data_IF_098574514408
#
_entry.id   IF_098574514408
#
_cell.length_a   1.000
_cell.length_b   1.000
_cell.length_c   1.000
_cell.angle_alpha   90.00
_cell.angle_beta   90.00
_cell.angle_gamma   90.00
#
_symmetry.space_group_name_H-M   'P 1'
#
loop_
_entity.id
_entity.type
_entity.pdbx_description
1 polymer ?
#
# COMPACT_ATOMS: atom_id res chain seq x y z
N UNK A 1 -6.60 6.57 -30.47
CA UNK A 1 -6.61 4.85 -30.06
C UNK A 1 -5.97 4.47 -28.87
N UNK A 2 -6.61 4.08 -27.70
CA UNK A 2 -6.23 3.60 -26.51
C UNK A 2 -5.78 2.21 -26.48
N UNK A 3 -5.19 1.90 -26.14
CA UNK A 3 -4.35 0.30 -26.02
C UNK A 3 -4.85 -0.04 -24.70
N UNK A 4 -6.23 0.03 -24.50
CA UNK A 4 -5.94 -1.30 -22.99
C UNK A 4 -5.39 -2.29 -22.75
N UNK A 5 -4.44 -2.06 -21.95
CA UNK A 5 -3.42 -2.97 -21.73
C UNK A 5 -3.27 -4.47 -21.26
N UNK A 6 -4.97 -4.79 -21.87
CA UNK A 6 -5.25 -6.01 -22.02
C UNK A 6 -5.47 -6.54 -23.48
N UNK A 7 -4.14 -6.87 -23.70
CA UNK A 7 -3.53 -7.34 -25.28
C UNK A 7 -4.02 -8.80 -24.83
N UNK A 8 -4.85 -9.67 -25.12
CA UNK A 8 -5.12 -11.15 -25.00
C UNK A 8 -4.63 -11.77 -25.69
N UNK A 9 -3.40 -11.58 -26.72
CA UNK A 9 -2.66 -12.23 -27.19
C UNK A 9 -2.18 -13.45 -26.77
N UNK A 10 -2.97 -14.39 -27.14
CA UNK A 10 -1.96 -15.91 -26.71
C UNK A 10 -0.71 -15.81 -26.94
N UNK A 11 -0.03 -14.81 -27.62
CA UNK A 11 1.39 -14.93 -27.53
C UNK A 11 2.25 -14.41 -26.45
N UNK A 12 1.53 -12.69 -26.52
CA UNK A 12 2.06 -12.16 -24.94
C UNK A 12 1.89 -13.26 -23.83
N UNK A 13 0.77 -13.61 -23.56
CA UNK A 13 0.32 -14.41 -22.72
C UNK A 13 1.23 -15.43 -22.38
N UNK A 14 1.42 -15.91 -23.38
CA UNK A 14 2.44 -17.43 -23.25
C UNK A 14 4.22 -16.77 -22.78
N UNK A 15 4.47 -15.44 -23.69
CA UNK A 15 5.21 -14.97 -23.45
C UNK A 15 6.18 -14.64 -22.12
N UNK A 16 4.94 -14.25 -21.59
CA UNK A 16 5.36 -13.46 -20.08
C UNK A 16 5.25 -14.60 -19.15
N UNK A 17 4.64 -15.88 -19.50
CA UNK A 17 4.39 -16.91 -18.19
C UNK A 17 5.90 -17.67 -18.51
N UNK A 18 6.66 -17.39 -19.38
CA UNK A 18 8.08 -17.85 -19.59
C UNK A 18 8.73 -17.09 -19.15
N UNK A 19 8.83 -15.89 -19.24
CA UNK A 19 9.71 -15.31 -18.35
C UNK A 19 9.46 -14.98 -16.97
N UNK A 20 8.44 -15.26 -16.42
CA UNK A 20 7.70 -15.61 -15.04
C UNK A 20 8.68 -16.83 -14.23
N UNK A 21 8.19 -17.50 -15.47
CA UNK A 21 9.41 -18.82 -14.86
C UNK A 21 11.28 -19.14 -14.63
N UNK A 22 11.18 -18.21 -15.52
CA UNK A 22 12.57 -18.02 -15.79
C UNK A 22 13.10 -17.10 -14.65
N UNK A 23 12.19 -15.95 -13.96
CA UNK A 23 12.01 -15.48 -13.04
C UNK A 23 12.21 -16.07 -11.69
N UNK A 24 11.87 -17.11 -11.68
CA UNK A 24 11.60 -17.80 -10.78
C UNK A 24 13.12 -18.80 -10.58
N UNK A 25 13.03 -19.45 -11.47
CA UNK A 25 14.36 -20.10 -11.66
C UNK A 25 15.37 -19.45 -10.87
N UNK A 26 15.69 -18.26 -11.87
CA UNK A 26 16.93 -17.79 -11.55
C UNK A 26 17.04 -17.45 -9.92
N UNK A 27 15.75 -17.00 -9.26
CA UNK A 27 15.61 -16.29 -8.29
C UNK A 27 15.49 -17.72 -7.15
N UNK A 28 15.42 -18.91 -7.59
CA UNK A 28 15.51 -20.01 -6.48
C UNK A 28 17.15 -20.04 -6.85
N UNK A 29 17.67 -20.02 -7.98
CA UNK A 29 19.24 -20.18 -7.83
C UNK A 29 20.16 -19.38 -6.94
N UNK A 30 19.87 -18.09 -6.78
CA UNK A 30 20.70 -17.30 -5.99
C UNK A 30 20.09 -17.51 -4.42
N UNK A 31 18.42 -17.78 -4.27
CA UNK A 31 18.27 -18.42 -3.27
C UNK A 31 19.26 -19.42 -2.48
N UNK A 32 19.34 -19.96 -3.68
CA UNK A 32 20.32 -21.47 -3.10
C UNK A 32 21.67 -20.82 -2.61
N UNK A 33 22.14 -19.95 -3.13
CA UNK A 33 23.46 -19.93 -2.79
C UNK A 33 24.04 -18.92 -2.26
N UNK A 34 22.82 -17.86 -1.57
CA UNK A 34 22.82 -17.39 -0.15
C UNK A 34 22.94 -18.31 0.93
N UNK A 35 22.25 -19.49 0.95
CA UNK A 35 22.26 -20.64 1.65
C UNK A 35 23.40 -21.24 1.95
N UNK A 36 24.31 -21.42 0.75
CA UNK A 36 25.56 -21.78 0.86
C UNK A 36 26.88 -21.10 0.76
N UNK A 37 27.15 -20.16 0.20
CA UNK A 37 28.43 -18.96 0.31
C UNK A 37 27.97 -17.59 0.68
N UNK A 38 26.68 -17.07 0.80
CA UNK A 38 26.61 -15.75 0.84
C UNK A 38 26.44 -14.90 -0.56
N UNK A 39 25.65 -13.85 -0.92
CA UNK A 39 25.28 -13.43 -1.81
C UNK A 39 26.25 -12.03 -1.89
N UNK A 40 26.70 -11.48 -3.10
CA UNK A 40 27.11 -10.48 -3.11
C UNK A 40 26.16 -9.48 -2.97
N UNK A 41 26.59 -8.16 -2.53
CA UNK A 41 25.92 -6.79 -2.93
C UNK A 41 25.27 -6.70 -4.43
N UNK A 42 25.59 -6.88 -5.22
CA UNK A 42 24.55 -6.95 -6.35
C UNK A 42 23.87 -7.89 -6.82
N UNK A 43 24.42 -8.87 -6.37
CA UNK A 43 23.08 -9.84 -6.44
C UNK A 43 21.82 -10.48 -5.39
N UNK A 44 22.11 -9.39 -4.43
CA UNK A 44 21.22 -9.28 -3.51
C UNK A 44 19.85 -7.87 -4.15
N UNK A 45 20.52 -7.34 -4.55
CA UNK A 45 19.74 -6.18 -5.50
C UNK A 45 19.26 -6.44 -6.65
N UNK A 46 19.78 -7.69 -7.35
CA UNK A 46 19.34 -8.45 -8.23
C UNK A 46 17.69 -9.46 -7.82
N UNK A 47 18.46 -9.85 -6.63
CA UNK A 47 16.92 -10.37 -5.88
C UNK A 47 15.56 -9.78 -5.67
N UNK A 48 15.97 -8.27 -5.31
CA UNK A 48 14.88 -7.84 -5.27
C UNK A 48 14.29 -6.56 -5.88
N UNK A 49 15.14 -6.81 -7.44
CA UNK A 49 14.45 -6.30 -8.32
C UNK A 49 14.03 -7.26 -8.91
N UNK A 50 13.72 -8.62 -9.12
CA UNK A 50 13.03 -9.66 -9.17
C UNK A 50 12.13 -10.42 -8.67
N UNK A 51 11.85 -9.81 -7.53
CA UNK A 51 10.85 -9.80 -6.57
C UNK A 51 10.00 -8.91 -6.74
N UNK A 52 10.45 -7.86 -6.68
CA UNK A 52 9.49 -6.21 -7.16
C UNK A 52 8.96 -6.61 -8.67
N UNK A 53 9.66 -7.01 -9.70
CA UNK A 53 8.60 -7.40 -11.03
C UNK A 53 7.82 -8.58 -10.78
N UNK A 54 8.04 -9.65 -10.39
CA UNK A 54 7.07 -11.19 -9.85
C UNK A 54 5.90 -10.58 -9.13
N UNK A 55 5.87 -9.53 -7.96
CA UNK A 55 4.74 -9.03 -7.37
C UNK A 55 4.61 -8.11 -8.24
N UNK A 56 4.65 -6.95 -9.25
CA UNK A 56 3.98 -6.04 -9.99
C UNK A 56 3.65 -6.58 -11.16
N UNK A 57 3.67 -8.18 -11.63
CA UNK A 57 3.44 -8.65 -12.25
C UNK A 57 2.13 -9.41 -11.72
N UNK A 58 2.00 -9.84 -10.06
CA UNK A 58 0.85 -10.01 -9.55
C UNK A 58 -0.51 -9.41 -9.53
N UNK A 59 0.12 -8.17 -9.30
CA UNK A 59 -0.67 -6.40 -9.11
C UNK A 59 -1.61 -6.76 -10.84
N UNK A 60 -0.94 -6.66 -11.86
CA UNK A 60 -1.22 -6.52 -12.75
C UNK A 60 -2.36 -7.41 -13.22
N UNK A 61 -1.97 -8.37 -13.38
CA UNK A 61 -2.87 -10.44 -13.51
C UNK A 61 -4.43 -10.00 -12.51
N UNK A 62 -3.85 -9.52 -11.42
CA UNK A 62 -4.84 -10.00 -10.34
C UNK A 62 -5.28 -9.03 -9.69
N UNK A 63 -4.29 -8.04 -9.26
CA UNK A 63 -4.28 -7.03 -8.29
C UNK A 63 -3.90 -7.74 -6.67
N UNK A 64 -3.64 -8.96 -6.85
CA UNK A 64 -3.58 -9.74 -5.77
C UNK A 64 -2.25 -10.44 -5.86
N UNK A 65 -1.58 -10.72 -4.78
CA UNK A 65 -0.37 -11.29 -4.86
C UNK A 65 -0.82 -13.04 -3.49
N UNK A 66 -0.72 -13.85 -4.00
CA UNK A 66 -0.79 -15.18 -3.68
C UNK A 66 -0.46 -15.46 -2.34
N UNK A 67 -1.18 -15.45 -1.24
CA UNK A 67 -0.22 -15.66 -0.03
C UNK A 67 0.49 -14.51 0.36
N UNK A 68 0.80 -13.57 -0.58
CA UNK A 68 1.96 -12.77 -0.79
C UNK A 68 3.09 -13.24 -0.07
N UNK A 69 3.56 -14.49 -0.81
CA UNK A 69 4.93 -15.59 -1.02
C UNK A 69 6.10 -14.82 -1.32
N UNK A 70 5.83 -14.25 -2.12
CA UNK A 70 6.90 -12.88 -2.70
C UNK A 70 7.58 -11.92 -1.78
N UNK A 71 6.72 -11.30 -1.29
CA UNK A 71 7.25 -10.18 -0.06
C UNK A 71 7.58 -11.26 1.23
N UNK A 72 7.10 -12.05 1.65
CA UNK A 72 7.09 -12.63 2.73
C UNK A 72 8.79 -13.52 2.59
N UNK A 73 9.10 -14.00 1.53
CA UNK A 73 9.52 -14.45 1.23
C UNK A 73 11.49 -14.19 1.23
N UNK A 74 11.26 -12.65 0.94
CA UNK A 74 12.18 -11.57 1.01
C UNK A 74 12.57 -10.86 2.34
N UNK A 75 11.97 -11.18 3.22
CA UNK A 75 11.91 -10.28 4.59
C UNK A 75 13.03 -10.33 4.68
N UNK A 76 14.08 -11.43 4.75
CA UNK A 76 15.07 -11.82 5.70
C UNK A 76 15.80 -10.81 4.83
N UNK A 77 16.30 -10.68 3.53
CA UNK A 77 17.93 -10.06 2.75
C UNK A 77 17.00 -8.49 2.51
N UNK A 78 15.13 -7.87 2.94
CA UNK A 78 15.15 -6.60 3.59
C UNK A 78 15.70 -6.43 4.74
N UNK A 79 15.79 -7.23 5.48
CA UNK A 79 16.18 -7.31 6.88
C UNK A 79 17.49 -6.94 7.01
N UNK A 80 18.47 -7.76 6.36
CA UNK A 80 19.71 -7.57 6.34
C UNK A 80 19.95 -6.04 5.48
N UNK A 81 19.67 -6.15 4.25
CA UNK A 81 19.86 -4.50 3.93
C UNK A 81 19.51 -3.06 4.92
N UNK A 82 18.52 -3.30 5.72
CA UNK A 82 18.35 -2.12 6.80
C UNK A 82 19.31 -2.35 7.72
N UNK A 83 20.01 -3.27 8.09
CA UNK A 83 21.14 -3.46 9.18
C UNK A 83 21.95 -1.84 8.91
N UNK A 84 21.41 -1.12 9.95
CA UNK A 84 22.89 -0.02 10.42
C UNK A 84 24.11 0.06 10.15
N UNK A 85 24.90 -1.26 10.39
CA UNK A 85 26.31 -1.22 9.58
C UNK A 85 26.55 -1.63 8.56
N UNK A 86 25.79 -1.70 7.68
CA UNK A 86 25.82 -1.59 5.98
C UNK A 86 25.25 -0.61 5.34
N UNK A 87 25.24 0.40 5.72
CA UNK A 87 24.55 1.79 5.81
C UNK A 87 25.62 2.59 4.54
N UNK A 88 26.84 2.12 4.79
CA UNK A 88 27.58 3.05 3.46
C UNK A 88 27.77 2.06 2.40
N UNK A 89 27.24 1.10 2.26
CA UNK A 89 27.24 0.23 1.33
C UNK A 89 26.01 -0.13 0.78
N UNK A 90 25.24 0.78 0.82
CA UNK A 90 23.88 0.65 0.19
C UNK A 90 23.89 1.71 -1.08
N UNK A 91 23.59 1.29 -2.13
CA UNK A 91 23.37 1.85 -3.69
C UNK A 91 21.98 2.14 -3.71
N UNK A 92 21.69 3.87 -4.68
CA UNK A 92 20.52 4.05 -4.87
C UNK A 92 19.92 3.31 -5.22
N UNK A 93 19.92 1.94 -5.94
CA UNK A 93 18.90 0.93 -6.89
C UNK A 93 18.47 0.19 -5.84
N UNK A 94 19.50 -0.41 -5.00
CA UNK A 94 18.76 -1.10 -3.62
C UNK A 94 17.92 -0.26 -2.61
N UNK A 95 18.47 0.87 -2.28
CA UNK A 95 17.53 1.49 -1.61
C UNK A 95 15.80 1.89 -2.29
N UNK A 96 15.90 1.92 -3.75
CA UNK A 96 14.68 2.56 -4.30
C UNK A 96 14.02 0.77 -4.76
N UNK A 97 14.49 -0.30 -5.00
CA UNK A 97 13.72 -1.55 -4.66
C UNK A 97 13.54 -1.97 -3.06
N UNK A 98 14.28 -1.40 -2.24
CA UNK A 98 13.92 -2.03 -0.40
C UNK A 98 12.58 -1.00 -0.71
N UNK A 99 12.75 0.31 -0.94
CA UNK A 99 11.40 1.91 -0.89
C UNK A 99 10.07 0.99 -1.43
N UNK A 100 10.33 0.42 -2.40
CA UNK A 100 9.07 -0.19 -3.67
C UNK A 100 8.77 -1.45 -3.07
N UNK A 101 9.33 -2.36 -2.18
CA UNK A 101 8.76 -3.48 -1.85
C UNK A 101 8.42 -3.64 -0.30
N UNK A 102 8.73 -2.07 0.66
CA UNK A 102 8.34 -2.06 1.80
C UNK A 102 7.19 -1.24 1.61
N UNK A 103 6.95 -0.28 0.85
CA UNK A 103 5.32 0.08 0.18
C UNK A 103 4.64 -1.32 -0.02
N UNK A 104 4.75 -2.01 -0.83
CA UNK A 104 3.83 -3.44 -1.10
C UNK A 104 3.69 -3.58 0.16
N UNK A 105 4.55 -4.02 1.48
CA UNK A 105 4.45 -4.78 2.41
C UNK A 105 3.52 -3.87 3.13
N UNK A 106 3.38 -2.78 2.72
CA UNK A 106 2.76 -1.56 3.83
C UNK A 106 1.05 -1.74 3.38
N UNK A 107 0.98 -1.96 1.95
CA UNK A 107 -0.44 -1.82 1.59
C UNK A 107 -1.02 -3.21 1.47
N UNK A 108 -0.02 -4.07 1.96
CA UNK A 108 -1.05 -5.64 2.35
C UNK A 108 -1.31 -5.46 4.10
N UNK A 109 -0.22 -4.87 4.33
CA UNK A 109 -0.69 -4.20 5.94
C UNK A 109 -2.15 -3.78 6.15
N UNK A 110 -1.92 -2.79 5.11
CA UNK A 110 -3.36 -1.76 5.11
C UNK A 110 -4.93 -2.81 5.36
N UNK A 111 -4.67 -3.87 4.71
CA UNK A 111 -5.63 -5.17 4.26
C UNK A 111 -6.10 -5.63 5.17
N UNK A 112 -4.75 -6.03 6.04
CA UNK A 112 -4.88 -6.97 7.37
C UNK A 112 -3.37 -6.84 8.06
N UNK A 113 -3.29 -6.19 9.21
CA UNK A 113 -2.08 -6.13 10.06
C UNK A 113 -1.06 -6.94 10.39
N UNK A 114 -2.10 -8.03 10.62
CA UNK A 114 -1.66 -9.80 10.71
C UNK A 114 -0.57 -9.82 9.16
N UNK A 115 -0.75 -9.17 7.88
CA UNK A 115 -0.34 -9.57 7.02
C UNK A 115 1.52 -8.97 6.73
N UNK A 116 1.75 -7.88 7.52
CA UNK A 116 3.08 -7.25 7.06
C UNK A 116 3.65 -8.23 7.47
N UNK A 117 4.93 -8.29 6.42
CA UNK A 117 6.44 -9.14 7.39
C UNK A 117 7.71 -8.25 7.28
N UNK A 118 7.75 -7.08 7.01
CA UNK A 118 9.03 -6.32 7.21
C UNK A 118 9.14 -5.84 8.19
N UNK A 119 10.23 -5.99 8.80
CA UNK A 119 10.52 -5.27 10.48
C UNK A 119 10.47 -3.98 10.30
N UNK A 120 10.06 -3.50 11.73
CA UNK A 120 10.53 -2.01 11.82
C UNK A 120 11.37 -1.50 11.34
N UNK A 121 12.72 -2.26 11.76
CA UNK A 121 14.04 -1.48 11.14
C UNK A 121 14.10 -1.66 9.41
N UNK A 122 13.48 -2.20 8.64
CA UNK A 122 13.22 -2.06 7.17
C UNK A 122 12.97 -0.72 7.10
N UNK A 123 11.70 -0.17 7.85
CA UNK A 123 10.65 0.89 7.68
C UNK A 123 11.61 2.17 7.99
N UNK A 124 12.51 2.33 9.14
CA UNK A 124 12.86 2.72 9.81
C UNK A 124 14.17 3.31 8.61
N UNK A 125 14.70 2.37 8.36
CA UNK A 125 16.19 2.63 6.77
C UNK A 125 15.26 3.30 6.14
N UNK A 126 14.65 2.84 5.24
CA UNK A 126 13.33 3.71 4.48
C UNK A 126 13.12 4.74 4.54
N UNK A 127 12.89 5.45 5.55
CA UNK A 127 12.57 6.93 6.65
C UNK A 127 14.26 7.72 6.43
N UNK A 128 15.10 7.16 7.00
CA UNK A 128 16.23 7.50 7.11
C UNK A 128 17.31 7.73 5.93
N UNK A 129 17.40 6.98 5.00
CA UNK A 129 17.75 6.85 3.67
C UNK A 129 18.20 8.21 3.24
N UNK A 130 17.17 9.02 3.06
CA UNK A 130 17.07 10.23 2.48
C UNK A 130 17.10 10.54 1.37
N UNK A 131 17.12 9.41 0.19
CA UNK A 131 16.45 9.46 -0.81
C UNK A 131 14.86 9.81 -0.64
N UNK A 132 14.36 10.87 -1.04
CA UNK A 132 13.41 10.73 -1.68
C UNK A 132 12.62 9.76 -2.50
N UNK A 133 13.06 8.44 -2.68
CA UNK A 133 12.71 7.44 -3.44
C UNK A 133 11.13 6.80 -3.16
N UNK A 134 11.06 6.81 -1.61
CA UNK A 134 9.66 6.47 -1.64
C UNK A 134 8.36 7.77 -1.99
N UNK A 135 8.75 8.61 -1.61
CA UNK A 135 7.95 10.18 -1.50
C UNK A 135 7.51 10.00 -2.77
N UNK A 136 9.10 9.65 -3.98
CA UNK A 136 9.29 9.82 -5.26
C UNK A 136 7.83 8.46 -6.24
N UNK A 137 8.28 7.87 -6.08
CA UNK A 137 7.75 6.43 -6.10
C UNK A 137 5.97 6.63 -6.48
N UNK A 138 5.69 6.77 -4.78
CA UNK A 138 4.17 6.73 -4.42
C UNK A 138 3.74 7.98 -3.90
N UNK A 139 4.07 8.99 -3.87
CA UNK A 139 3.17 10.30 -3.33
C UNK A 139 3.54 10.35 -1.60
N UNK A 140 3.68 9.46 -1.00
CA UNK A 140 3.65 8.91 0.59
C UNK A 140 5.02 9.81 1.10
N UNK A 141 4.98 10.61 2.21
CA UNK A 141 6.08 11.63 2.76
C UNK A 141 6.61 10.20 3.66
N UNK A 142 7.79 10.47 3.76
CA UNK A 142 8.57 9.11 4.11
C UNK A 142 8.09 9.23 5.87
N UNK A 143 7.83 10.36 6.64
CA UNK A 143 7.25 10.16 8.42
C UNK A 143 5.99 9.34 8.24
N UNK A 144 4.96 9.91 7.32
CA UNK A 144 4.14 9.31 7.39
C UNK A 144 3.82 8.10 7.00
N UNK A 145 4.59 7.56 6.30
CA UNK A 145 4.75 6.04 6.06
C UNK A 145 5.25 5.45 7.17
N UNK A 146 6.66 6.00 7.58
CA UNK A 146 6.66 5.17 8.81
C UNK A 146 6.04 5.30 10.27
N UNK A 147 5.22 6.25 10.56
CA UNK A 147 4.03 6.19 11.52
C UNK A 147 2.94 5.18 11.47
N UNK A 148 2.62 5.42 10.00
CA UNK A 148 1.44 4.14 9.68
C UNK A 148 2.12 2.98 9.92
N UNK A 149 3.39 2.76 9.25
CA UNK A 149 4.09 1.18 9.54
C UNK A 149 4.24 0.90 11.13
N UNK A 150 4.40 1.63 12.12
CA UNK A 150 4.27 1.57 13.46
C UNK A 150 3.16 1.03 14.25
N UNK A 151 2.21 1.64 13.30
CA UNK A 151 0.53 1.40 13.97
C UNK A 151 0.40 -0.26 13.43
N UNK A 152 0.05 -0.52 12.25
CA UNK A 152 0.53 -1.81 11.68
C UNK A 152 1.42 -2.39 11.84
N UNK A 153 2.46 -2.71 12.65
CA UNK A 153 3.30 -3.48 13.58
C UNK A 153 2.22 -3.89 15.10
N UNK A 154 2.00 -2.52 15.55
CA UNK A 154 1.44 -2.75 16.50
C UNK A 154 0.20 -3.27 16.53
N UNK A 155 -0.79 -3.25 15.80
CA UNK A 155 -1.53 -3.87 15.19
C UNK A 155 -2.08 -5.52 15.08
N UNK A 156 -0.84 -5.81 14.30
CA UNK A 156 -0.39 -7.10 14.17
C UNK A 156 0.00 -7.94 15.37
N UNK A 157 0.82 -6.66 16.42
CA UNK A 157 1.60 -7.38 17.45
C UNK A 157 -0.05 -7.80 18.51
N UNK A 158 -0.96 -6.87 18.74
CA UNK A 158 -2.04 -6.81 19.66
C UNK A 158 -2.96 -8.03 18.89
N UNK A 159 -3.10 -8.89 17.75
CA UNK A 159 -3.74 -9.37 16.96
C UNK A 159 -3.03 -11.11 17.79
N UNK A 160 -1.81 -11.19 17.41
CA UNK A 160 -1.23 -12.17 18.02
C UNK A 160 -0.68 -11.89 19.66
N UNK A 161 -1.07 -11.52 20.46
CA UNK A 161 -1.55 -11.32 22.24
C UNK A 161 0.08 -10.88 22.52
N UNK A 162 0.59 -10.02 21.90
CA UNK A 162 1.86 -10.05 22.22
C UNK A 162 1.96 -8.46 22.79
N UNK A 163 0.91 -7.70 22.16
CA UNK A 163 0.58 -6.36 22.54
C UNK A 163 -0.76 -6.17 23.34
N UNK A 164 -0.77 -5.56 24.55
CA UNK A 164 -2.32 -5.71 25.44
C UNK A 164 -3.09 -4.32 24.40
N UNK A 165 -4.46 -4.69 24.39
CA UNK A 165 -4.89 -3.70 23.78
C UNK A 165 -5.00 -2.34 24.39
N UNK A 166 -4.95 -1.88 25.97
CA UNK A 166 -4.39 -0.36 26.53
C UNK A 166 -2.95 0.05 25.70
N UNK A 167 -2.38 -1.00 25.67
CA UNK A 167 -1.19 -0.22 25.18
C UNK A 167 -1.00 -0.02 23.55
N UNK A 168 -1.88 -0.97 22.81
CA UNK A 168 -2.52 -0.97 21.73
C UNK A 168 -3.30 0.67 21.08
N UNK A 169 -4.13 0.98 22.02
CA UNK A 169 -4.78 2.00 21.91
C UNK A 169 -3.89 3.43 22.17
N UNK A 170 -2.84 3.25 23.00
CA UNK A 170 -1.98 4.67 23.22
C UNK A 170 -0.52 4.93 21.85
N UNK A 171 -0.65 3.48 21.32
CA UNK A 171 0.42 3.43 19.77
C UNK A 171 -1.04 4.82 18.62
N UNK A 172 -2.52 4.08 19.00
CA UNK A 172 -3.32 4.90 17.94
C UNK A 172 -3.81 6.06 18.54
N UNK A 173 -3.59 6.66 20.03
CA UNK A 173 -3.89 7.69 19.79
C UNK A 173 -2.70 8.79 19.96
N UNK A 174 -1.79 7.93 19.52
CA UNK A 174 -0.35 9.26 19.52
C UNK A 174 0.22 9.26 18.02
N UNK A 175 -0.28 7.97 16.95
CA UNK A 175 -0.14 7.95 15.98
C UNK A 175 -1.77 9.24 14.99
N UNK A 176 -3.03 8.83 15.70
CA UNK A 176 -3.55 10.07 15.46
C UNK A 176 -3.04 11.82 15.99
N UNK A 177 -2.80 11.86 16.92
CA UNK A 177 -2.10 13.24 17.22
C UNK A 177 -0.71 13.52 16.39
N UNK A 178 0.18 12.76 15.93
CA UNK A 178 1.01 13.06 15.11
C UNK A 178 0.22 13.18 13.64
N UNK A 179 -0.50 12.40 13.19
CA UNK A 179 -1.29 12.91 11.64
C UNK A 179 -2.27 13.59 11.81
N UNK A 180 -2.64 14.34 13.18
CA UNK A 180 -3.39 15.69 12.78
C UNK A 180 -2.63 16.76 13.43
N UNK A 181 -2.07 16.51 13.83
CA UNK A 181 -0.70 17.50 13.83
C UNK A 181 0.58 18.26 13.21
N UNK A 182 0.45 16.74 11.75
CA UNK A 182 1.77 17.18 10.99
C UNK A 182 1.43 18.43 9.65
N UNK A 183 2.02 18.68 9.32
CA UNK A 183 2.35 20.10 8.85
C UNK A 183 3.18 19.68 7.65
N UNK A 184 2.04 20.14 6.32
CA UNK A 184 2.85 19.52 5.26
C UNK A 184 3.72 20.86 4.35
N UNK A 185 3.68 22.22 5.05
CA UNK A 185 4.77 23.04 4.92
C UNK A 185 6.03 22.83 5.63
N UNK A 186 6.23 21.81 6.48
CA UNK A 186 7.54 21.69 6.87
C UNK A 186 8.38 20.42 6.37
N UNK A 187 7.87 19.81 5.20
CA UNK A 187 7.60 18.54 4.51
C UNK A 187 9.04 18.76 3.39
N UNK A 188 10.13 18.38 3.07
CA UNK A 188 11.20 18.33 2.36
C UNK A 188 10.63 17.61 0.94
N UNK A 189 10.43 18.16 -0.07
CA UNK A 189 9.11 17.61 -1.33
C UNK A 189 10.59 16.60 -2.05
N UNK A 190 10.19 16.11 -3.29
CA UNK A 190 11.23 15.42 -4.35
C UNK A 190 11.73 16.58 -5.13
N UNK A 191 10.17 17.31 -5.36
CA UNK A 191 10.55 19.11 -6.90
C UNK A 191 9.95 20.24 -5.86
N UNK A 192 9.62 21.08 -6.32
CA UNK A 192 8.94 22.14 -6.08
C UNK A 192 7.64 22.55 -6.83
N UNK A 193 6.41 21.30 -7.15
CA UNK A 193 5.63 21.04 -7.32
C UNK A 193 4.24 21.11 -6.48
N UNK A 194 3.57 22.28 -6.24
CA UNK A 194 2.56 22.32 -5.00
C UNK A 194 2.11 20.79 -5.18
N UNK A 195 1.55 20.17 -5.77
CA UNK A 195 1.14 18.84 -6.21
C UNK A 195 1.62 17.93 -5.11
N UNK A 196 3.00 17.74 -4.77
CA UNK A 196 3.20 17.15 -3.64
C UNK A 196 2.76 17.64 -2.25
N UNK A 197 1.87 18.14 -2.13
CA UNK A 197 1.43 19.00 -1.01
C UNK A 197 0.41 18.42 -0.77
N UNK A 198 -0.37 18.48 -2.06
CA UNK A 198 -1.89 18.26 -2.13
C UNK A 198 -2.18 16.28 -1.85
N UNK A 199 -1.03 15.98 -2.79
CA UNK A 199 -0.86 14.55 -2.66
C UNK A 199 -0.65 13.56 -1.24
N UNK A 200 0.35 14.65 -0.32
CA UNK A 200 0.80 14.32 1.02
C UNK A 200 -0.25 14.45 2.11
N UNK A 201 -1.01 15.52 1.68
CA UNK A 201 -2.17 15.77 2.63
C UNK A 201 -3.47 14.78 2.15
N UNK A 202 -3.52 14.11 0.95
CA UNK A 202 -4.30 12.79 0.83
C UNK A 202 -4.27 11.59 2.01
N UNK A 203 -2.33 11.55 1.68
CA UNK A 203 -1.80 10.41 2.26
C UNK A 203 -1.99 10.66 3.60
N UNK A 204 -1.90 11.92 4.36
CA UNK A 204 -2.30 11.76 6.04
C UNK A 204 -3.27 11.35 6.22
N UNK A 205 -4.58 11.71 5.48
CA UNK A 205 -5.68 11.53 6.03
C UNK A 205 -6.16 10.12 5.45
N UNK A 206 -5.34 9.40 4.32
CA UNK A 206 -5.66 8.13 4.37
C UNK A 206 -5.06 7.23 5.52
N UNK A 207 -3.75 7.47 6.39
CA UNK A 207 -3.41 7.28 7.46
C UNK A 207 -4.56 6.80 8.21
N UNK A 208 -4.65 8.37 8.65
CA UNK A 208 -6.21 8.53 9.51
C UNK A 208 -7.67 7.70 9.72
N UNK A 209 -7.83 7.36 8.39
CA UNK A 209 -8.59 7.06 8.44
C UNK A 209 -8.25 5.20 8.89
N UNK A 210 -7.36 4.42 8.32
CA UNK A 210 -6.51 3.73 9.01
C UNK A 210 -6.83 3.28 10.36
N UNK A 211 -6.02 4.57 11.02
CA UNK A 211 -6.08 4.57 12.40
C UNK A 211 -7.57 4.54 13.11
N UNK A 212 -8.57 5.24 12.42
CA UNK A 212 -9.87 5.02 13.27
C UNK A 212 -10.57 3.63 13.09
N UNK A 213 -9.99 2.78 12.00
CA UNK A 213 -11.16 1.52 11.94
C UNK A 213 -9.98 0.25 12.81
N UNK A 214 -9.09 1.03 13.75
CA UNK A 214 -8.52 0.04 15.08
C UNK A 214 -8.98 0.18 16.06
N UNK A 215 -9.15 -0.73 17.09
CA UNK A 215 -8.45 -2.12 16.42
C UNK A 215 -9.86 -2.61 16.19
N UNK A 216 -11.15 -2.39 16.19
CA UNK A 216 -12.54 -2.60 15.33
C UNK A 216 -12.92 -2.05 14.03
N UNK A 217 -12.85 -2.38 13.03
CA UNK A 217 -13.00 -1.43 11.82
C UNK A 217 -14.78 -1.45 11.90
N UNK A 218 -15.46 -1.64 12.68
CA UNK A 218 -16.55 -1.96 12.71
C UNK A 218 -17.54 -0.83 13.98
N UNK A 219 -16.38 -0.19 14.88
CA UNK A 219 -16.54 0.02 16.25
C UNK A 219 -16.97 1.84 15.42
N UNK A 220 -16.48 2.49 14.69
CA UNK A 220 -16.82 4.04 14.12
C UNK A 220 -17.33 3.69 13.03
N UNK A 221 -18.16 4.23 12.82
CA UNK A 221 -19.46 4.71 11.65
C UNK A 221 -18.88 5.41 10.90
N UNK A 222 -19.50 5.23 8.96
CA UNK A 222 -18.91 5.75 8.18
C UNK A 222 -19.53 7.41 8.72
N UNK A 223 -20.77 7.47 8.97
CA UNK A 223 -21.02 8.96 8.88
C UNK A 223 -20.05 9.70 10.78
N UNK A 224 -19.63 9.56 11.25
CA UNK A 224 -18.69 9.51 12.09
C UNK A 224 -18.02 11.09 11.82
N UNK A 225 -18.43 12.63 12.09
CA UNK A 225 -17.72 13.50 11.74
C UNK A 225 -15.98 13.20 11.28
N UNK A 226 -15.53 13.09 12.24
CA UNK A 226 -13.75 12.53 11.69
C UNK A 226 -13.44 11.67 10.61
N UNK A 227 -14.50 10.67 10.22
CA UNK A 227 -14.14 9.68 8.73
C UNK A 227 -14.84 10.84 7.91
N UNK A 228 -15.87 11.64 7.90
CA UNK A 228 -16.08 12.92 7.19
C UNK A 228 -15.05 13.62 6.71
N UNK A 229 -14.52 14.15 7.26
CA UNK A 229 -13.30 15.18 7.87
C UNK A 229 -12.42 14.32 6.36
N UNK A 230 -12.15 13.32 7.44
CA UNK A 230 -10.93 12.80 6.23
C UNK A 230 -11.16 12.45 5.20
N UNK A 231 -12.65 11.90 4.46
CA UNK A 231 -13.11 11.48 3.12
C UNK A 231 -13.19 12.78 2.42
N UNK A 232 -13.34 14.04 3.12
CA UNK A 232 -13.69 15.12 2.13
C UNK A 232 -12.19 15.95 1.58
N UNK A 233 -11.94 15.48 2.75
CA UNK A 233 -10.13 16.25 2.54
C UNK A 233 -9.30 15.15 1.16
N UNK A 234 -9.49 14.10 1.48
CA UNK A 234 -8.76 13.14 0.32
C UNK A 234 -9.69 13.64 -1.35
N UNK A 235 -10.99 13.76 -1.22
CA UNK A 235 -11.73 13.95 -2.41
C UNK A 235 -11.51 15.37 -2.78
N UNK A 236 -11.51 16.55 -1.65
CA UNK A 236 -10.65 18.13 -1.88
C UNK A 236 -9.60 18.06 -2.76
N UNK A 237 -8.66 17.07 -2.16
CA UNK A 237 -7.32 17.14 -3.04
C UNK A 237 -7.72 16.27 -4.34
N UNK A 238 -8.36 15.54 -4.61
CA UNK A 238 -8.74 14.91 -5.86
C UNK A 238 -9.49 16.03 -7.20
N UNK A 239 -9.73 16.57 -6.44
CA UNK A 239 -10.68 18.13 -7.36
C UNK A 239 -9.62 19.10 -7.81
N UNK A 240 -8.52 19.34 -6.51
CA UNK A 240 -7.63 19.87 -6.47
C UNK A 240 -6.44 20.01 -7.62
N UNK A 241 -6.02 18.86 -8.08
CA UNK A 241 -4.81 18.12 -8.84
C UNK A 241 -5.66 17.96 -10.11
N UNK A 242 -5.12 18.78 -10.73
CA UNK A 242 -5.21 18.79 -12.26
C UNK A 242 -5.17 17.01 -12.76
N UNK A 243 -6.45 16.21 -13.67
CA UNK A 243 -6.15 15.01 -14.08
C UNK A 243 -5.10 14.49 -15.14
N UNK A 244 -4.49 15.67 -15.67
CA UNK A 244 -3.63 15.53 -16.59
C UNK A 244 -2.52 15.31 -16.18
N UNK A 245 -2.04 15.90 -14.68
CA UNK A 245 -1.11 16.06 -14.00
C UNK A 245 -0.79 14.58 -13.47
N UNK A 246 1.14 14.24 -13.88
CA UNK A 246 1.52 13.15 -13.50
C UNK A 246 1.72 12.71 -11.78
N UNK A 247 0.88 14.19 -11.11
CA UNK A 247 1.36 13.50 -9.68
C UNK A 247 -1.01 12.66 -9.96
N UNK A 248 -1.82 12.53 -10.65
CA UNK A 248 -2.81 12.56 -10.33
C UNK A 248 -2.93 10.95 -10.06
N UNK A 249 -2.54 10.35 -10.69
CA UNK A 249 -2.09 8.62 -10.75
C UNK A 249 -1.62 7.80 -9.06
N UNK A 250 -1.08 8.80 -8.44
CA UNK A 250 -0.58 8.83 -6.91
C UNK A 250 -2.06 8.60 -5.91
N UNK A 251 -3.34 9.48 -6.47
CA UNK A 251 -3.79 9.15 -5.75
C UNK A 251 -4.69 8.21 -5.28
N UNK A 252 -4.64 6.89 -6.44
CA UNK A 252 -5.45 5.66 -6.49
C UNK A 252 -5.64 5.22 -4.81
N UNK A 253 -4.27 5.18 -3.61
CA UNK A 253 -5.25 4.49 -2.68
C UNK A 253 -5.63 5.32 -1.84
N UNK A 254 -5.13 6.42 -1.84
CA UNK A 254 -6.23 7.62 -1.23
C UNK A 254 -7.82 7.89 -1.00
N UNK A 255 -7.91 7.89 -2.58
CA UNK A 255 -9.32 7.68 -3.76
C UNK A 255 -10.05 6.43 -2.99
N UNK A 256 -9.60 5.48 -2.89
CA UNK A 256 -9.81 3.88 -2.74
C UNK A 256 -10.64 3.94 -1.69
N UNK A 257 -9.26 4.54 -0.46
CA UNK A 257 -10.11 4.58 1.28
C UNK A 257 -11.01 5.79 1.21
N UNK A 258 -10.46 6.83 0.57
CA UNK A 258 -12.38 7.71 1.08
C UNK A 258 -13.81 7.40 0.36
N UNK A 259 -13.44 6.44 -0.89
CA UNK A 259 -14.44 5.57 -2.07
C UNK A 259 -14.94 4.80 -0.69
N UNK A 260 -14.15 3.70 -0.44
CA UNK A 260 -14.63 2.72 0.93
C UNK A 260 -15.25 3.36 2.27
N UNK A 261 -14.59 4.14 2.71
CA UNK A 261 -15.49 5.36 3.82
C UNK A 261 -16.54 5.87 3.51
N UNK A 262 -16.59 6.48 2.58
CA UNK A 262 -17.96 7.23 2.30
C UNK A 262 -19.24 6.46 2.40
N UNK A 263 -20.51 7.31 2.93
CA UNK A 263 -22.11 6.63 2.86
C UNK A 263 -22.65 7.46 1.65
N UNK A 264 -21.84 8.87 1.29
CA UNK A 264 -22.98 9.63 0.53
C UNK A 264 -22.58 9.21 -1.05
N UNK A 265 -23.89 9.51 -1.69
CA UNK A 265 -24.18 8.17 -3.10
C UNK A 265 -23.55 9.00 -4.21
N UNK A 266 -23.17 10.69 -3.86
CA UNK A 266 -22.16 11.47 -4.74
C UNK A 266 -21.17 12.02 -4.65
N UNK A 267 -19.89 11.26 -3.05
CA UNK A 267 -18.46 10.80 -2.98
C UNK A 267 -18.33 9.50 -3.32
N UNK A 268 -19.26 8.77 -3.19
CA UNK A 268 -18.93 7.12 -3.94
C UNK A 268 -18.83 7.76 -5.58
N UNK A 269 -19.53 7.87 -6.05
CA UNK A 269 -19.48 8.73 -7.32
C UNK A 269 -18.67 9.20 -8.05
N UNK A 270 -18.36 10.11 -7.51
CA UNK A 270 -16.90 10.60 -7.35
C UNK A 270 -15.55 10.28 -7.28
N UNK A 271 -14.90 9.40 -6.28
CA UNK A 271 -14.61 8.68 -6.18
C UNK A 271 -14.24 7.57 -6.93
N UNK A 272 -15.13 6.68 -7.62
CA UNK A 272 -14.90 6.18 -8.72
C UNK A 272 -15.02 6.62 -10.12
N UNK A 273 -15.39 7.69 -10.28
CA UNK A 273 -15.05 8.62 -11.53
C UNK A 273 -13.78 8.76 -11.13
N UNK A 274 -13.07 9.37 -10.28
CA UNK A 274 -11.44 9.72 -10.34
C UNK A 274 -10.54 8.60 -10.49
N UNK A 275 -11.21 7.34 -9.82
CA UNK A 275 -9.95 5.81 -9.93
C UNK A 275 -10.17 5.38 -11.70
N UNK A 276 -11.66 5.14 -12.28
CA UNK A 276 -12.20 5.20 -13.25
C UNK A 276 -10.67 6.20 -14.36
N UNK A 277 -10.72 7.39 -14.15
CA UNK A 277 -9.54 8.47 -14.72
C UNK A 277 -8.43 8.34 -14.94
N UNK A 278 -7.87 7.46 -13.57
CA UNK A 278 -6.53 7.04 -13.56
C UNK A 278 -6.42 5.85 -14.12
N UNK A 279 -7.46 4.96 -14.11
CA UNK A 279 -7.34 3.71 -15.09
C UNK A 279 -7.04 4.03 -16.51
N UNK A 280 -8.20 4.62 -17.16
CA UNK A 280 -7.71 5.27 -18.37
C UNK A 280 -6.44 5.60 -18.29
N UNK A 281 -6.10 6.87 -17.77
CA UNK A 281 -4.82 7.72 -17.72
C UNK A 281 -3.13 6.31 -17.80
N UNK A 282 -3.26 5.34 -17.12
CA UNK A 282 -2.05 4.55 -16.68
C UNK A 282 -2.62 3.59 -17.82
N UNK A 283 -3.77 3.20 -18.23
CA UNK A 283 -3.71 2.05 -18.70
C UNK A 283 -4.04 0.32 -17.80
N UNK A 284 -3.54 0.71 -16.61
CA UNK A 284 -4.09 -0.27 -15.42
C UNK A 284 -5.31 -0.83 -15.11
N UNK A 285 -6.07 -2.09 -14.74
CA UNK A 285 -7.25 -2.32 -14.43
C UNK A 285 -7.51 -2.14 -13.34
N UNK A 286 -6.60 -2.23 -12.21
CA UNK A 286 -7.10 -2.34 -11.10
C UNK A 286 -7.72 -3.53 -10.53
N UNK A 287 -7.89 -4.87 -10.59
CA UNK A 287 -9.24 -5.54 -10.87
C UNK A 287 -9.52 -5.94 -9.16
N UNK A 288 -8.74 -5.80 -8.42
CA UNK A 288 -8.55 -6.15 -7.06
C UNK A 288 -9.44 -4.67 -6.39
N UNK A 289 -8.98 -3.69 -6.48
CA UNK A 289 -9.53 -2.37 -6.34
C UNK A 289 -10.56 -2.22 -6.44
N UNK A 290 -10.83 -2.54 -7.85
CA UNK A 290 -12.48 -2.55 -8.35
C UNK A 290 -13.18 -3.31 -7.72
N UNK A 291 -13.02 -4.50 -7.77
CA UNK A 291 -13.55 -5.27 -7.04
C UNK A 291 -14.04 -5.71 -5.37
N UNK A 292 -13.26 -5.40 -4.88
CA UNK A 292 -13.51 -4.68 -3.44
C UNK A 292 -14.26 -3.38 -3.49
N UNK A 293 -13.84 -3.06 -3.88
CA UNK A 293 -14.64 -1.07 -3.35
C UNK A 293 -16.28 -1.35 -4.43
N UNK A 294 -16.62 -2.01 -5.34
CA UNK A 294 -17.98 -2.63 -5.86
C UNK A 294 -18.56 -3.66 -4.72
N UNK A 295 -18.30 -4.65 -3.70
CA UNK A 295 -18.54 -5.22 -2.69
C UNK A 295 -18.45 -4.53 -2.17
N UNK A 296 -18.18 -3.51 -1.07
CA UNK A 296 -18.47 -2.60 -0.12
C UNK A 296 -19.65 -1.64 -0.50
N UNK A 297 -19.78 -1.76 -1.39
CA UNK A 297 -21.08 -0.53 -1.91
C UNK A 297 -21.90 -1.72 -2.11
N UNK A 298 -22.18 -2.69 -2.82
CA UNK A 298 -23.47 -3.51 -2.70
C UNK A 298 -23.59 -4.45 -1.49
N UNK A 299 -23.40 -4.44 -0.59
CA UNK A 299 -23.24 -4.74 1.09
C UNK A 299 -23.78 -3.75 1.30
N UNK A 300 -23.69 -2.51 1.47
CA UNK A 300 -24.45 -1.26 1.92
C UNK A 300 -25.67 -1.10 1.76
N UNK A 301 -26.06 -1.22 0.14
CA UNK A 301 -27.59 -0.88 -0.48
C UNK A 301 -27.96 -2.62 -0.11
N UNK A 302 -27.65 -3.54 0.37
CA UNK A 302 -28.86 -4.73 -0.03
C UNK A 302 -28.95 -5.17 1.75
N UNK A 303 -27.89 -4.25 2.72
CA UNK A 303 -28.13 -5.07 4.31
C UNK A 303 -28.96 -3.46 4.86
N UNK A 304 -29.84 -3.06 5.36
CA UNK A 304 -30.41 -2.41 6.17
C UNK A 304 -29.93 -2.16 7.84
N UNK A 305 -28.97 -3.79 8.23
CA UNK A 305 -28.05 -3.44 9.45
C UNK A 305 -26.81 -2.97 8.94
N UNK A 306 -26.42 -2.64 7.81
CA UNK A 306 -24.84 -3.19 7.71
C UNK A 306 -24.05 -1.30 7.23
N UNK A 307 -25.54 -0.81 6.62
CA UNK A 307 -25.55 0.82 6.26
C UNK A 307 -24.25 1.33 7.05
N UNK A 308 -23.97 1.37 8.23
CA UNK A 308 -22.97 2.12 8.50
C UNK A 308 -21.30 1.83 8.58
N UNK A 309 -21.06 0.17 8.78
CA UNK A 309 -20.04 -0.33 9.22
C UNK A 309 -19.42 -1.30 8.27
N UNK A 310 -19.92 -1.89 6.94
CA UNK A 310 -19.11 -2.40 5.98
C UNK A 310 -17.93 -2.12 5.90
N UNK A 311 -17.10 -2.77 6.58
CA UNK A 311 -15.81 -3.06 6.38
C UNK A 311 -15.32 -3.12 4.91
N UNK A 312 -14.40 -2.91 3.87
CA UNK A 312 -13.69 -3.32 2.70
C UNK A 312 -12.55 -4.32 3.67
N UNK A 313 -11.98 -4.50 4.93
CA UNK A 313 -11.02 -5.25 5.28
C UNK A 313 -11.76 -6.44 5.23
N UNK A 314 -13.02 -6.48 5.17
CA UNK A 314 -13.51 -7.80 5.36
C UNK A 314 -13.70 -8.75 4.27
N UNK A 315 -13.59 -8.15 2.96
CA UNK A 315 -13.47 -8.98 1.67
C UNK A 315 -11.83 -9.07 1.52
N UNK A 316 -10.80 -8.56 2.31
CA UNK A 316 -9.70 -9.12 1.97
C UNK A 316 -8.98 -9.73 2.94
N UNK A 317 -9.21 -9.59 4.55
CA UNK A 317 -8.92 -10.00 5.96
C UNK A 317 -9.73 -10.52 6.52
N UNK A 318 -10.12 -11.40 6.40
CA UNK A 318 -11.71 -12.03 7.27
C UNK A 318 -10.96 -13.11 7.31
N UNK A 319 -11.59 -14.74 8.89
CA UNK A 319 -11.33 -15.58 9.16
C UNK A 319 -12.54 -16.36 8.19
N UNK A 320 -13.81 -15.87 7.44
CA UNK A 320 -14.28 -16.17 6.96
C UNK A 320 -14.00 -16.16 5.51
N UNK A 321 -12.91 -15.64 4.82
CA UNK A 321 -12.32 -16.57 3.66
C UNK A 321 -11.74 -17.18 3.29
N UNK A 322 -12.74 -17.89 2.17
CA UNK A 322 -11.68 -19.57 2.04
C UNK A 322 -9.95 -19.27 1.56
N UNK A 323 -9.65 -17.72 1.21
CA UNK A 323 -8.04 -17.83 0.77
C UNK A 323 -8.22 -16.36 1.28
N UNK A 324 -6.81 -16.40 1.94
CA UNK A 324 -6.13 -15.14 2.30
C UNK A 324 -4.45 -14.50 1.96
N UNK A 325 -5.61 -14.02 0.70
CA UNK A 325 -4.46 -13.02 -0.17
C UNK A 325 -4.06 -11.77 -0.10
N UNK A 326 -2.81 -11.29 -0.68
CA UNK A 326 -2.51 -10.08 -0.19
C UNK A 326 -2.92 -9.08 -1.24
N UNK A 327 -3.69 -8.22 -1.11
CA UNK A 327 -4.10 -7.37 -1.29
C UNK A 327 -3.36 -6.38 -1.92
N UNK A 328 -2.89 -5.69 -2.86
CA UNK A 328 -2.13 -5.09 -3.43
C UNK A 328 -2.42 -3.52 -4.43
N UNK A 329 -2.73 -2.33 -3.16
CA UNK A 329 -3.49 -1.30 -3.95
C UNK A 329 -2.39 -0.85 -4.92
N UNK A 330 -2.00 -1.20 -5.56
CA UNK A 330 -0.65 -0.31 -6.45
C UNK A 330 -1.60 -0.11 -7.87
#
# INVERSE_FOLDING_TARGET
MHVSGNESSQYFVATSFRYRLSALHSLGSLLQKEEVSSLEPLEAEYILAMVLLLVLHDVCETGVSSHGAHLTGVSFLCNRMACPLDSSRRSKAGIFFLSALAWLDMLRGFSGAEKLSYSQDVRRCVRDHGSLSLHTLVGCPPNLFYEISRVLAAGKANLMGDLPLEQFKQVLDEAERFFRSWDPEQVIYPTRHEEWKHVAEAYRHACLLRVMRFPDPFAISCDDPRIKVSVSAILDVGASVPRDSVFYKRLLFPMFLAGADTLSPHQMHYANWCISGIKHATGFQHPALTKVLARVWDERQTSPRSLTSVSWMEFTCSELLKSQHAYLFF
#
